data_IF_540723859944
#
_entry.id   IF_540723859944
#
_cell.length_a   1.000
_cell.length_b   1.000
_cell.length_c   1.000
_cell.angle_alpha   90.00
_cell.angle_beta   90.00
_cell.angle_gamma   90.00
#
_symmetry.space_group_name_H-M   'P 1'
#
loop_
_entity.id
_entity.type
_entity.pdbx_description
1 polymer ?
#
# COMPACT_ATOMS: atom_id res chain seq x y z
N UNK A 1 20.25 -23.16 -5.50
CA UNK A 1 19.00 -22.98 -5.57
C UNK A 1 18.73 -23.72 -7.16
N UNK A 2 17.56 -24.15 -7.34
CA UNK A 2 16.97 -24.88 -8.30
C UNK A 2 16.43 -23.48 -9.16
N UNK A 3 16.71 -23.80 -10.20
CA UNK A 3 15.86 -22.57 -11.61
C UNK A 3 14.53 -22.02 -11.48
N UNK A 4 13.40 -23.19 -10.90
CA UNK A 4 12.25 -22.91 -10.62
C UNK A 4 12.41 -22.19 -9.76
N UNK A 5 13.18 -22.65 -7.91
CA UNK A 5 13.26 -21.04 -6.66
C UNK A 5 13.43 -20.08 -7.29
N UNK A 6 14.62 -19.86 -8.21
CA UNK A 6 15.33 -18.91 -8.73
C UNK A 6 14.24 -17.76 -9.76
N UNK A 7 13.33 -18.40 -10.24
CA UNK A 7 12.67 -17.65 -10.86
C UNK A 7 11.10 -17.13 -9.92
N UNK A 8 10.67 -17.64 -8.84
CA UNK A 8 10.22 -17.65 -7.75
C UNK A 8 10.68 -16.78 -7.11
N UNK A 9 11.50 -16.55 -6.50
CA UNK A 9 12.35 -15.50 -5.96
C UNK A 9 12.52 -14.14 -6.69
N UNK A 10 12.71 -14.21 -7.75
CA UNK A 10 12.63 -12.86 -8.96
C UNK A 10 10.97 -12.69 -8.77
N UNK A 11 9.97 -13.46 -9.49
CA UNK A 11 8.37 -13.01 -9.36
C UNK A 11 8.11 -12.70 -8.38
N UNK A 12 8.46 -13.20 -7.01
CA UNK A 12 7.89 -12.83 -5.88
C UNK A 12 8.38 -11.50 -5.35
N UNK A 13 9.79 -11.32 -6.04
CA UNK A 13 10.52 -9.84 -5.19
C UNK A 13 9.90 -8.68 -6.58
N UNK A 14 9.84 -8.85 -7.85
CA UNK A 14 8.58 -7.95 -8.55
C UNK A 14 7.37 -7.86 -8.43
N UNK A 15 6.58 -8.63 -7.83
CA UNK A 15 5.31 -8.41 -7.54
C UNK A 15 5.37 -7.70 -6.14
N UNK A 16 6.20 -8.02 -5.31
CA UNK A 16 6.38 -6.58 -4.03
C UNK A 16 6.58 -5.61 -3.81
N UNK A 17 7.89 -5.16 -5.23
CA UNK A 17 8.46 -3.90 -5.60
C UNK A 17 7.26 -3.40 -6.20
N UNK A 18 6.47 -4.14 -7.59
CA UNK A 18 5.53 -3.44 -8.01
C UNK A 18 4.18 -2.67 -7.00
N UNK A 19 3.94 -3.86 -5.97
CA UNK A 19 2.99 -3.75 -4.83
C UNK A 19 3.38 -2.28 -4.31
N UNK A 20 4.52 -2.51 -3.66
CA UNK A 20 5.25 -1.04 -2.81
C UNK A 20 5.39 0.19 -3.31
N UNK A 21 5.34 0.03 -5.02
CA UNK A 21 5.54 1.22 -6.00
C UNK A 21 4.35 2.16 -5.75
N UNK A 22 3.30 0.79 -6.18
CA UNK A 22 1.89 1.82 -6.50
C UNK A 22 1.21 2.42 -5.17
N UNK A 23 1.31 1.38 -4.40
CA UNK A 23 0.95 2.06 -3.08
C UNK A 23 2.13 3.32 -2.59
N UNK A 24 3.53 3.70 -2.37
CA UNK A 24 4.04 4.53 -2.06
C UNK A 24 3.53 5.94 -3.26
N UNK A 25 3.18 5.66 -4.74
CA UNK A 25 3.30 6.03 -5.75
C UNK A 25 1.52 6.91 -5.68
N UNK A 26 0.38 6.14 -4.90
CA UNK A 26 -0.67 6.67 -5.04
C UNK A 26 -0.41 7.42 -3.53
N UNK A 27 -0.13 7.21 -2.31
CA UNK A 27 -0.08 7.83 -0.99
C UNK A 27 0.36 8.73 -1.18
N UNK A 28 1.82 9.19 -2.13
CA UNK A 28 2.11 10.43 -2.33
C UNK A 28 1.86 11.34 -3.04
N UNK A 29 0.80 10.88 -4.30
CA UNK A 29 -0.02 12.10 -5.10
C UNK A 29 -1.39 12.58 -3.71
N UNK A 30 -1.79 11.91 -3.01
CA UNK A 30 -3.19 11.63 -2.40
C UNK A 30 -2.63 12.79 -1.39
N UNK A 31 -1.08 12.89 -0.70
CA UNK A 31 -1.04 13.57 0.03
C UNK A 31 0.05 15.13 -0.17
N UNK A 32 0.44 14.95 -0.88
CA UNK A 32 1.35 16.25 -1.74
C UNK A 32 0.99 16.64 -2.60
N UNK A 33 0.02 16.20 -3.75
CA UNK A 33 -1.10 16.98 -4.59
C UNK A 33 -2.16 17.06 -4.83
N UNK A 34 -3.22 16.05 -4.13
CA UNK A 34 -4.47 15.98 -3.33
C UNK A 34 -4.95 16.90 -2.10
N UNK A 35 -4.09 16.58 -1.51
CA UNK A 35 -4.33 16.85 0.11
C UNK A 35 -5.10 18.46 -0.14
N UNK A 36 -4.52 19.92 -1.03
CA UNK A 36 -4.88 20.64 -1.46
C UNK A 36 -6.61 21.21 -1.38
N UNK A 37 -6.70 20.04 -2.47
CA UNK A 37 -8.26 19.43 -3.17
C UNK A 37 -9.12 19.18 -2.07
N UNK A 38 -8.62 18.19 -0.99
CA UNK A 38 -9.90 17.55 -0.74
C UNK A 38 -10.18 17.95 0.76
N UNK A 39 -9.00 19.16 0.82
CA UNK A 39 -9.35 20.03 2.28
C UNK A 39 -10.18 21.19 1.81
N UNK A 40 -10.27 21.68 0.21
CA UNK A 40 -10.91 22.65 -0.13
C UNK A 40 -12.47 21.94 -1.01
N UNK A 41 -12.48 20.54 -0.37
CA UNK A 41 -13.79 19.49 -1.43
C UNK A 41 -15.08 20.33 -0.28
N UNK A 42 -16.04 20.59 -1.62
CA UNK A 42 -17.58 20.90 -1.42
C UNK A 42 -18.09 19.56 -1.58
N UNK A 43 -19.11 19.83 -0.86
CA UNK A 43 -20.40 18.87 -1.04
C UNK A 43 -20.90 17.93 -2.09
N UNK A 44 -20.88 19.11 -2.72
CA UNK A 44 -21.43 18.90 -4.41
C UNK A 44 -20.46 18.20 -5.79
N UNK A 45 -18.82 18.36 -4.96
CA UNK A 45 -18.18 17.33 -5.64
C UNK A 45 -17.67 16.39 -5.32
N UNK A 46 -18.04 15.74 -3.74
CA UNK A 46 -17.55 14.68 -3.12
C UNK A 46 -17.78 13.92 -3.34
N UNK A 47 -19.00 13.00 -4.25
CA UNK A 47 -19.21 12.14 -5.41
C UNK A 47 -17.67 11.65 -6.56
N UNK A 48 -17.76 13.05 -7.36
CA UNK A 48 -16.76 13.01 -8.20
C UNK A 48 -15.34 13.32 -8.62
N UNK A 49 -14.66 13.95 -6.97
CA UNK A 49 -13.63 14.17 -6.95
C UNK A 49 -13.05 13.35 -5.91
N UNK A 50 -13.90 13.07 -4.85
CA UNK A 50 -13.09 11.43 -3.52
C UNK A 50 -13.51 10.18 -4.16
N UNK A 51 -15.70 10.34 -4.31
CA UNK A 51 -15.82 8.91 -4.25
C UNK A 51 -15.44 8.02 -4.69
N UNK A 52 -15.69 8.34 -6.20
CA UNK A 52 -15.30 7.32 -7.59
C UNK A 52 -13.83 7.01 -7.45
N UNK A 53 -12.38 7.86 -7.42
CA UNK A 53 -11.39 7.75 -7.34
C UNK A 53 -11.13 6.40 -6.15
N UNK A 54 -11.73 6.87 -4.91
CA UNK A 54 -11.52 6.67 -3.83
C UNK A 54 -12.27 4.31 -3.88
N UNK A 55 -13.44 4.62 -4.22
CA UNK A 55 -14.00 3.42 -4.60
C UNK A 55 -13.57 2.34 -5.38
N UNK A 56 -12.96 2.87 -6.94
CA UNK A 56 -11.94 2.24 -7.73
C UNK A 56 -10.75 2.15 -7.19
N UNK A 57 -10.03 2.65 -6.57
CA UNK A 57 -8.34 2.29 -5.74
C UNK A 57 -8.51 1.06 -4.69
N UNK A 58 -9.89 1.28 -3.68
CA UNK A 58 -10.15 0.33 -2.94
C UNK A 58 -10.59 -1.34 -3.56
N UNK A 59 -11.54 -1.32 -4.66
CA UNK A 59 -11.73 -2.31 -5.29
C UNK A 59 -10.33 -2.99 -6.24
N UNK A 60 -9.43 -1.86 -6.56
CA UNK A 60 -8.50 -2.57 -7.20
C UNK A 60 -7.04 -3.33 -5.92
N UNK A 61 -6.82 -2.70 -4.78
CA UNK A 61 -6.30 -2.81 -3.89
C UNK A 61 -6.81 -4.51 -2.80
N UNK A 62 -8.21 -4.47 -3.12
CA UNK A 62 -9.09 -5.80 -2.54
C UNK A 62 -8.26 -6.96 -3.11
N UNK A 63 -8.60 -6.67 -4.76
CA UNK A 63 -8.33 -7.78 -5.59
C UNK A 63 -6.87 -7.48 -5.66
N UNK A 64 -6.09 -7.10 -5.18
CA UNK A 64 -4.39 -7.21 -5.16
C UNK A 64 -4.02 -7.55 -3.79
N UNK A 65 -5.20 -7.73 -2.80
CA UNK A 65 -4.47 -8.39 -1.19
C UNK A 65 -3.68 -9.36 -1.38
N UNK A 66 -4.07 -10.17 -1.62
CA UNK A 66 -3.70 -11.92 -1.83
C UNK A 66 -2.62 -11.67 -2.80
N UNK A 67 -1.94 -11.04 -3.72
CA UNK A 67 -0.81 -11.59 -4.47
C UNK A 67 0.19 -10.36 -3.56
N UNK A 68 -0.42 -9.40 -3.17
CA UNK A 68 0.76 -8.69 -2.28
C UNK A 68 1.00 -8.85 -0.79
N UNK A 69 0.55 -9.48 -0.04
CA UNK A 69 0.67 -10.12 0.82
C UNK A 69 1.42 -11.61 0.61
N UNK A 70 1.35 -12.63 -0.03
CA UNK A 70 1.64 -13.70 -0.05
C UNK A 70 3.31 -13.59 -0.96
N UNK A 71 3.48 -12.58 -1.99
CA UNK A 71 4.67 -12.51 -2.26
C UNK A 71 5.30 -12.26 -1.49
N UNK A 72 5.74 -11.33 -0.41
CA UNK A 72 6.81 -11.12 0.86
C UNK A 72 6.68 -12.42 1.54
N UNK A 73 5.80 -13.66 1.68
CA UNK A 73 5.97 -14.20 2.51
C UNK A 73 6.55 -15.26 1.78
N UNK A 74 6.43 -15.62 0.53
CA UNK A 74 7.16 -17.02 -0.22
C UNK A 74 8.66 -15.63 -0.04
N UNK A 75 9.05 -15.10 0.14
CA UNK A 75 10.57 -14.39 -0.01
C UNK A 75 11.07 -14.51 1.39
N UNK A 76 10.28 -14.38 2.89
CA UNK A 76 10.40 -14.72 4.09
C UNK A 76 11.17 -16.22 3.57
N UNK A 77 10.16 -16.92 3.13
CA UNK A 77 10.60 -19.01 3.22
C UNK A 77 12.04 -18.95 2.28
N UNK A 78 11.80 -18.73 1.21
CA UNK A 78 13.12 -17.93 0.35
C UNK A 78 14.38 -17.95 0.96
N UNK A 79 14.43 -16.69 1.42
CA UNK A 79 15.15 -16.07 2.07
C UNK A 79 16.10 -16.14 3.08
N UNK A 80 15.28 -17.14 3.90
CA UNK A 80 15.65 -17.62 5.56
C UNK A 80 17.48 -17.98 5.85
N UNK A 81 17.59 -17.92 4.80
CA UNK A 81 19.63 -18.35 4.97
C UNK A 81 20.11 -17.25 4.48
N UNK A 82 19.93 -16.10 4.06
CA UNK A 82 20.44 -14.88 4.47
C UNK A 82 19.70 -13.56 5.31
N UNK A 83 20.68 -13.11 6.34
CA UNK A 83 20.08 -12.60 7.40
C UNK A 83 19.32 -11.26 6.62
N UNK A 84 19.87 -10.57 5.36
CA UNK A 84 19.39 -9.17 4.85
C UNK A 84 18.10 -9.59 3.91
N UNK A 85 17.98 -10.47 3.21
CA UNK A 85 16.85 -10.77 2.52
C UNK A 85 15.60 -11.06 3.58
N UNK A 86 15.89 -12.01 4.86
CA UNK A 86 15.07 -12.09 5.52
C UNK A 86 14.59 -10.88 6.61
N UNK A 87 15.56 -10.11 6.99
CA UNK A 87 14.75 -8.54 7.73
C UNK A 87 14.27 -8.03 6.57
N UNK A 88 14.51 -7.71 4.88
CA UNK A 88 13.70 -6.69 4.37
C UNK A 88 12.03 -7.49 3.50
N UNK A 89 12.34 -9.26 3.27
CA UNK A 89 11.31 -9.75 3.51
C UNK A 89 10.05 -9.39 4.81
N UNK A 90 10.20 -9.58 5.73
CA UNK A 90 10.15 -9.30 7.47
C UNK A 90 9.53 -7.98 7.46
N UNK A 91 9.79 -7.20 7.02
CA UNK A 91 9.55 -5.55 6.98
C UNK A 91 8.85 -5.05 5.91
N UNK A 92 9.07 -5.82 4.89
CA UNK A 92 7.57 -5.84 3.76
C UNK A 92 6.43 -6.37 3.77
N UNK A 93 6.76 -7.85 4.40
CA UNK A 93 5.03 -8.29 5.18
C UNK A 93 4.44 -7.71 6.18
N UNK A 94 5.07 -6.87 7.26
CA UNK A 94 4.62 -6.25 8.18
C UNK A 94 4.17 -5.24 7.84
N UNK A 95 4.96 -4.17 6.58
CA UNK A 95 4.16 -3.27 5.96
C UNK A 95 2.98 -3.48 5.83
N UNK A 96 2.85 -3.97 4.90
CA UNK A 96 2.36 -4.34 3.90
C UNK A 96 0.87 -5.10 5.04
N UNK A 97 0.48 -5.65 5.68
CA UNK A 97 -0.11 -5.97 6.68
C UNK A 97 -0.53 -5.13 7.77
N UNK A 98 0.19 -3.83 8.13
CA UNK A 98 -0.11 -2.45 8.47
C UNK A 98 -0.75 -1.68 7.78
N UNK A 99 -0.57 -1.98 6.50
CA UNK A 99 -1.16 -0.69 5.91
C UNK A 99 -2.97 -1.89 5.40
N UNK A 100 -2.51 -2.63 5.74
CA UNK A 100 -4.01 -3.00 5.45
C UNK A 100 -5.17 -3.08 6.71
N UNK A 101 -4.35 -3.36 7.49
CA UNK A 101 -5.25 -2.97 9.15
C UNK A 101 -5.48 -2.20 9.59
N UNK A 102 -4.66 -1.07 8.78
CA UNK A 102 -4.82 0.01 9.12
C UNK A 102 -5.56 0.74 8.49
N UNK A 103 -6.04 0.50 6.77
CA UNK A 103 -7.65 0.51 6.09
C UNK A 103 -8.22 -0.06 7.20
N UNK A 104 -8.23 -0.85 6.80
CA UNK A 104 -9.64 -1.44 7.64
C UNK A 104 -10.13 -0.92 9.11
N UNK A 105 -9.35 -1.06 10.25
CA UNK A 105 -9.77 -0.52 11.46
C UNK A 105 -9.59 1.20 11.36
N UNK A 106 -9.11 2.24 10.47
CA UNK A 106 -9.07 3.60 10.69
C UNK A 106 -9.57 3.90 9.36
N UNK A 107 -9.01 3.61 8.23
CA UNK A 107 -9.55 4.24 6.83
C UNK A 107 -11.12 4.10 6.38
N UNK A 108 -11.54 2.78 6.76
CA UNK A 108 -12.80 2.34 6.12
C UNK A 108 -13.82 2.75 6.71
N UNK A 109 -14.27 3.53 8.22
CA UNK A 109 -14.97 4.09 9.19
C UNK A 109 -15.41 5.27 8.37
N UNK A 110 -14.20 5.96 7.85
CA UNK A 110 -14.45 7.45 7.77
C UNK A 110 -14.71 7.69 5.88
N UNK A 111 -14.20 6.06 5.49
CA UNK A 111 -15.05 6.40 3.98
C UNK A 111 -16.06 6.16 3.97
N UNK A 112 -17.03 5.22 4.86
CA UNK A 112 -18.09 4.84 4.81
C UNK A 112 -18.50 6.09 4.98
N UNK A 113 -18.49 6.62 5.77
CA UNK A 113 -19.62 8.10 6.12
C UNK A 113 -19.62 9.26 5.17
N UNK A 114 -18.46 9.43 4.30
CA UNK A 114 -17.84 9.83 3.03
C UNK A 114 -18.68 9.45 1.77
N UNK A 115 -19.15 8.10 1.69
CA UNK A 115 -19.12 7.70 0.99
C UNK A 115 -21.18 7.18 0.44
N UNK A 116 -21.19 7.00 2.01
CA UNK A 116 -22.90 6.77 2.20
C UNK A 116 -23.81 7.64 2.09
N UNK A 117 -22.97 9.17 1.72
CA UNK A 117 -23.93 10.35 1.87
C UNK A 117 -24.40 11.16 3.05
N UNK A 118 -23.78 10.37 4.32
CA UNK A 118 -23.91 10.69 5.59
C UNK A 118 -23.92 11.69 6.31
N UNK A 119 -22.82 12.34 5.58
CA UNK A 119 -22.32 14.12 5.79
C UNK A 119 -22.88 14.54 4.85
N UNK A 120 -23.96 15.25 5.67
CA UNK A 120 -24.53 16.28 4.47
C UNK A 120 -24.28 17.91 4.76
N UNK A 121 -23.51 18.23 5.27
CA UNK A 121 -22.95 19.55 6.03
C UNK A 121 -21.73 19.72 5.49
N UNK A 122 -21.28 21.32 5.00
CA UNK A 122 -19.32 21.44 4.83
C UNK A 122 -18.48 21.52 5.87
N UNK A 123 -19.48 22.46 7.33
CA UNK A 123 -18.01 22.17 8.29
C UNK A 123 -18.37 20.32 8.56
N UNK A 124 -19.11 19.52 8.79
CA UNK A 124 -18.92 18.05 9.04
C UNK A 124 -18.16 17.29 7.98
N UNK A 125 -18.32 17.92 6.46
CA UNK A 125 -17.47 17.27 5.40
C UNK A 125 -16.13 17.33 5.53
N UNK A 126 -15.93 19.17 6.54
CA UNK A 126 -13.82 19.57 6.40
C UNK A 126 -14.40 18.89 7.64
N UNK A 127 -13.98 18.52 8.66
CA UNK A 127 -13.91 17.94 9.86
C UNK A 127 -13.29 16.26 9.65
N UNK A 128 -14.28 15.49 8.30
CA UNK A 128 -13.41 14.25 7.82
C UNK A 128 -13.03 14.13 6.59
N UNK A 129 -12.90 15.30 6.23
CA UNK A 129 -11.75 15.52 5.37
C UNK A 129 -10.19 15.27 5.87
N UNK A 130 -10.16 16.46 7.18
CA UNK A 130 -9.26 16.64 7.90
C UNK A 130 -9.06 15.81 8.29
N UNK A 131 -9.74 14.51 9.08
CA UNK A 131 -9.23 13.26 9.89
C UNK A 131 -8.95 12.46 9.03
N UNK A 132 -9.71 12.48 7.31
CA UNK A 132 -8.98 11.23 6.33
C UNK A 132 -7.88 11.51 5.87
N UNK A 133 -7.56 13.07 5.50
CA UNK A 133 -6.16 13.45 5.44
C UNK A 133 -4.84 12.86 6.46
N UNK A 134 -5.43 13.23 7.71
CA UNK A 134 -4.34 13.06 8.87
C UNK A 134 -3.92 11.69 8.82
N UNK A 135 -5.27 10.72 8.79
CA UNK A 135 -4.90 9.41 8.74
C UNK A 135 -4.09 8.67 7.58
N UNK A 136 -3.99 9.23 6.84
CA UNK A 136 -3.23 8.63 5.51
C UNK A 136 -1.95 9.17 5.65
N UNK A 137 -1.26 10.29 6.81
CA UNK A 137 -0.11 9.62 6.66
C UNK A 137 0.90 8.92 7.63
N UNK A 138 -0.01 8.43 8.32
CA UNK A 138 0.48 6.87 8.84
C UNK A 138 0.70 6.03 7.37
N UNK A 139 -0.31 5.47 6.72
CA UNK A 139 -0.24 5.09 5.45
C UNK A 139 1.12 5.73 4.42
N UNK A 140 1.98 6.47 4.13
CA UNK A 140 2.32 7.56 3.39
C UNK A 140 3.71 6.53 3.93
N UNK A 141 3.94 7.08 5.12
CA UNK A 141 5.21 6.06 5.78
C UNK A 141 5.36 4.79 5.86
N UNK A 142 4.20 4.01 6.25
CA UNK A 142 4.16 2.75 6.23
C UNK A 142 4.36 1.92 4.36
N UNK A 143 4.01 3.12 3.69
CA UNK A 143 4.27 2.89 2.20
C UNK A 143 5.54 3.13 2.08
N UNK A 144 6.11 3.99 2.49
CA UNK A 144 7.84 4.55 1.99
C UNK A 144 8.60 3.14 2.72
N UNK A 145 8.38 2.60 4.10
CA UNK A 145 9.33 1.76 4.85
C UNK A 145 8.69 0.07 3.63
N UNK A 146 7.47 -0.11 3.40
CA UNK A 146 7.35 -0.98 2.21
C UNK A 146 8.18 -1.11 1.15
N UNK A 147 8.76 0.26 0.85
CA UNK A 147 9.09 0.26 -1.00
C UNK A 147 10.43 0.45 -0.59
N UNK A 148 11.08 1.01 0.60
CA UNK A 148 12.47 0.80 1.02
C UNK A 148 12.85 -0.94 1.65
N UNK A 149 11.86 -1.66 2.04
CA UNK A 149 12.34 -3.02 1.91
C UNK A 149 11.83 -3.62 0.77
N UNK A 150 11.15 -3.32 -0.44
CA UNK A 150 11.20 -4.47 -1.23
C UNK A 150 12.34 -4.07 -2.59
N UNK A 151 12.48 -2.72 -2.46
CA UNK A 151 13.70 -2.47 -2.86
C UNK A 151 15.31 -2.74 -2.38
N UNK A 152 15.38 -2.78 -1.18
CA UNK A 152 15.98 -3.36 0.05
C UNK A 152 16.17 -5.22 -0.80
N UNK A 153 15.06 -5.95 -0.60
CA UNK A 153 15.17 -7.22 -1.03
C UNK A 153 15.70 -7.30 -2.30
N UNK A 154 15.68 -6.49 -3.22
CA UNK A 154 15.98 -6.65 -4.72
C UNK A 154 17.32 -6.39 -5.00
N UNK A 155 17.62 -5.87 -3.45
CA UNK A 155 19.65 -5.03 -3.38
C UNK A 155 20.25 -6.58 -3.06
N UNK A 156 19.42 -6.96 -2.34
CA UNK A 156 20.09 -8.03 -1.12
C UNK A 156 19.86 -9.40 -1.66
N UNK A 157 19.31 -9.43 -2.71
CA UNK A 157 18.96 -10.77 -3.22
C UNK A 157 19.76 -11.69 -4.18
N UNK A 158 20.95 -10.65 -4.61
CA UNK A 158 21.28 -11.08 -5.53
C UNK A 158 21.59 -12.81 -6.28
N UNK A 159 22.48 -13.05 -4.84
CA UNK A 159 22.55 -14.70 -4.48
C UNK A 159 21.22 -15.54 -5.42
N UNK A 160 20.11 -15.26 -4.97
CA UNK A 160 18.73 -15.31 -5.13
C UNK A 160 18.14 -16.08 -6.59
N UNK A 161 19.17 -15.06 -7.67
CA UNK A 161 18.65 -15.19 -9.08
C UNK A 161 20.02 -14.91 -9.89
N UNK A 162 21.61 -15.60 -8.89
CA UNK A 162 22.58 -16.41 -10.15
C UNK A 162 22.08 -17.46 -10.74
N UNK A 163 21.10 -18.23 -10.26
CA UNK A 163 20.85 -19.57 -10.77
C UNK A 163 19.78 -19.27 -12.26
N UNK A 164 19.99 -18.24 -12.74
CA UNK A 164 18.56 -17.98 -13.61
C UNK A 164 19.17 -17.91 -14.94
N UNK A 165 18.85 -18.77 -15.73
CA UNK A 165 19.54 -18.80 -17.35
C UNK A 165 20.58 -17.18 -18.28
#
# INVERSE_FOLDING_TARGET
MSTALAWTALISALVTVFGASLYLGFMTVAQFFLRPVFLGLRLDELSTVFAVPITAITRFLGIMFLPLLVAPLIQIWLGRTHVWTLVFSIAAAASYIFLALWYALSMRPVNQQLLTGAVSEEPELRAKMHQWVSRNWARFYAALIYWAAAVGYLLAGHELWEALP
#
